data_IF_383886995239
#
_entry.id   IF_383886995239
#
_cell.length_a   1.000
_cell.length_b   1.000
_cell.length_c   1.000
_cell.angle_alpha   90.00
_cell.angle_beta   90.00
_cell.angle_gamma   90.00
#
_symmetry.space_group_name_H-M   'P 1'
#
loop_
_entity.id
_entity.type
_entity.pdbx_description
1 polymer ?
#
# COMPACT_ATOMS: atom_id res chain seq x y z
N UNK A 1 26.29 55.06 19.72
CA UNK A 1 25.38 54.49 19.21
C UNK A 1 23.91 54.51 19.63
N UNK A 2 23.14 54.84 18.48
CA UNK A 2 21.85 54.86 18.58
C UNK A 2 20.95 53.49 18.72
N UNK A 3 20.53 53.23 19.98
CA UNK A 3 19.74 51.75 20.16
C UNK A 3 18.71 52.35 19.00
N UNK A 4 18.30 51.66 18.11
CA UNK A 4 17.06 51.65 17.36
C UNK A 4 16.02 50.70 18.50
N UNK A 5 15.17 51.72 18.96
CA UNK A 5 14.42 51.24 19.97
C UNK A 5 13.18 50.56 18.97
N UNK A 6 13.17 49.20 18.86
CA UNK A 6 11.70 48.28 18.05
C UNK A 6 10.36 49.10 18.49
N UNK A 7 9.95 49.32 17.38
CA UNK A 7 8.41 49.80 18.00
C UNK A 7 7.68 49.22 18.85
N UNK A 8 7.12 49.14 19.84
CA UNK A 8 5.42 48.43 20.55
C UNK A 8 5.14 47.79 19.92
N UNK A 9 4.85 48.27 18.52
CA UNK A 9 3.82 47.63 17.15
C UNK A 9 4.70 46.26 16.81
N UNK A 10 5.46 46.16 16.44
CA UNK A 10 7.05 45.49 15.65
C UNK A 10 7.16 44.42 16.94
N UNK A 11 7.35 44.98 18.26
CA UNK A 11 7.21 43.58 19.40
C UNK A 11 5.97 42.83 19.34
N UNK A 12 4.89 43.50 19.30
CA UNK A 12 3.73 42.95 19.60
C UNK A 12 3.49 41.75 18.09
N UNK A 13 3.80 42.64 17.00
CA UNK A 13 3.64 41.58 15.78
C UNK A 13 4.88 40.16 15.83
N UNK A 14 5.78 40.28 16.41
CA UNK A 14 6.65 39.55 16.36
C UNK A 14 6.38 38.41 17.34
N UNK A 15 5.49 39.08 18.22
CA UNK A 15 5.02 38.11 19.60
C UNK A 15 3.95 36.73 19.09
N UNK A 16 2.90 37.82 18.21
CA UNK A 16 1.91 37.23 17.60
C UNK A 16 2.76 35.95 16.65
N UNK A 17 3.35 36.07 15.61
CA UNK A 17 4.09 35.50 14.96
C UNK A 17 4.76 34.18 15.40
N UNK A 18 5.73 34.56 16.43
CA UNK A 18 6.15 33.19 17.38
C UNK A 18 5.25 32.58 17.96
N UNK A 19 3.84 32.88 18.45
CA UNK A 19 3.06 32.18 19.01
C UNK A 19 2.23 31.34 18.27
N UNK A 20 2.19 32.20 16.50
CA UNK A 20 1.91 30.88 15.61
C UNK A 20 2.62 29.91 15.28
N UNK A 21 3.79 29.75 15.14
CA UNK A 21 4.82 29.26 14.76
C UNK A 21 5.07 28.03 15.81
N UNK A 22 4.43 28.69 17.28
CA UNK A 22 4.55 27.30 17.72
C UNK A 22 3.08 26.87 18.31
N UNK A 23 2.15 27.22 17.52
CA UNK A 23 0.90 26.64 17.38
C UNK A 23 1.24 25.50 16.43
N UNK A 24 1.88 25.96 15.17
CA UNK A 24 2.04 25.24 14.30
C UNK A 24 2.78 23.95 14.58
N UNK A 25 4.31 24.29 15.36
CA UNK A 25 5.16 23.17 15.64
C UNK A 25 4.28 22.08 16.16
N UNK A 26 3.22 22.46 17.10
CA UNK A 26 2.70 21.50 18.13
C UNK A 26 2.30 20.84 17.13
N UNK A 27 1.16 21.41 16.34
CA UNK A 27 0.65 20.24 15.78
C UNK A 27 1.13 19.39 14.44
N UNK A 28 2.19 19.80 14.14
CA UNK A 28 3.27 19.08 13.35
C UNK A 28 3.73 17.86 14.24
N UNK A 29 4.14 18.06 15.12
CA UNK A 29 4.65 17.54 16.27
C UNK A 29 3.84 16.18 16.65
N UNK A 30 2.60 16.51 17.21
CA UNK A 30 1.51 15.47 17.32
C UNK A 30 1.37 14.79 15.98
N UNK A 31 1.21 15.69 14.60
CA UNK A 31 0.63 14.42 13.41
C UNK A 31 1.84 13.65 13.13
N UNK A 32 3.38 14.10 13.51
CA UNK A 32 4.61 13.14 13.75
C UNK A 32 4.23 11.89 14.55
N UNK A 33 3.67 12.42 15.74
CA UNK A 33 3.72 11.26 16.76
C UNK A 33 2.25 10.21 16.36
N UNK A 34 1.29 10.29 15.57
CA UNK A 34 0.33 9.58 15.26
C UNK A 34 0.80 9.29 14.07
N UNK A 35 1.75 9.45 13.14
CA UNK A 35 2.25 8.95 12.16
C UNK A 35 3.17 7.19 12.43
N UNK A 36 4.09 7.56 13.83
CA UNK A 36 4.93 7.14 14.28
C UNK A 36 4.40 5.72 14.73
N UNK A 37 2.98 6.23 15.88
CA UNK A 37 2.48 5.20 15.97
C UNK A 37 1.59 4.09 14.77
N UNK A 38 1.02 4.49 13.59
CA UNK A 38 0.47 4.10 12.68
C UNK A 38 1.68 3.05 12.06
N UNK A 39 2.87 3.55 11.92
CA UNK A 39 3.96 2.54 11.43
C UNK A 39 4.12 1.71 12.29
N UNK A 40 4.44 2.08 13.47
CA UNK A 40 4.48 0.90 14.43
C UNK A 40 3.31 -0.60 14.80
N UNK A 41 2.04 0.50 14.42
CA UNK A 41 0.58 -0.94 14.09
C UNK A 41 1.07 -2.03 12.41
N UNK A 42 1.79 -1.18 12.14
CA UNK A 42 1.78 -1.38 10.69
C UNK A 42 2.69 -2.70 10.74
N UNK A 43 4.08 -2.81 10.85
CA UNK A 43 5.34 -3.05 11.27
C UNK A 43 4.30 -4.46 12.17
N UNK A 44 4.11 -3.67 13.41
CA UNK A 44 3.49 -5.17 14.19
C UNK A 44 2.68 -6.37 13.50
N UNK A 45 1.61 -5.78 12.40
CA UNK A 45 1.03 -6.11 11.85
C UNK A 45 1.57 -7.25 10.60
N UNK A 46 2.20 -6.53 9.92
CA UNK A 46 3.49 -7.50 8.75
C UNK A 46 3.72 -8.26 9.66
N UNK A 47 4.64 -8.31 10.86
CA UNK A 47 5.27 -9.82 11.46
C UNK A 47 4.05 -10.57 11.70
N UNK A 48 2.66 -10.45 12.03
CA UNK A 48 1.97 -10.70 12.51
C UNK A 48 1.60 -12.11 11.16
N UNK A 49 1.55 -11.29 10.26
CA UNK A 49 0.99 -11.93 8.62
C UNK A 49 2.15 -12.57 8.34
N UNK A 50 3.51 -12.93 7.98
CA UNK A 50 4.60 -13.11 7.81
C UNK A 50 4.88 -14.48 9.09
N UNK A 51 4.46 -14.05 10.08
CA UNK A 51 3.98 -15.88 10.97
C UNK A 51 3.06 -16.64 10.53
N UNK A 52 2.02 -15.88 10.30
CA UNK A 52 0.64 -16.98 9.78
C UNK A 52 1.21 -17.64 8.45
N UNK A 53 2.10 -17.00 7.43
CA UNK A 53 2.55 -17.13 6.10
C UNK A 53 3.58 -18.87 6.70
N UNK A 54 4.01 -18.89 7.83
CA UNK A 54 4.66 -19.75 7.77
C UNK A 54 4.13 -21.13 8.87
N UNK A 55 2.86 -20.56 9.28
CA UNK A 55 2.42 -21.82 10.06
C UNK A 55 1.34 -22.60 8.79
N UNK A 56 1.15 -22.11 8.25
CA UNK A 56 -0.28 -22.97 7.20
C UNK A 56 0.74 -23.76 6.46
N UNK A 57 1.74 -22.91 5.67
CA UNK A 57 3.03 -23.73 5.36
C UNK A 57 3.18 -25.00 5.96
N UNK A 58 3.36 -24.93 7.32
CA UNK A 58 4.26 -26.04 8.30
C UNK A 58 2.66 -27.00 8.25
N UNK A 59 1.86 -26.76 8.51
CA UNK A 59 0.44 -27.52 8.66
C UNK A 59 0.22 -28.47 6.88
N UNK A 60 0.73 -27.68 5.71
CA UNK A 60 0.39 -28.14 4.85
C UNK A 60 1.32 -29.64 4.35
N UNK A 61 2.93 -28.72 4.86
CA UNK A 61 3.38 -29.90 4.55
C UNK A 61 3.55 -31.24 5.35
N UNK A 62 3.25 -31.31 6.71
CA UNK A 62 2.95 -32.27 7.85
C UNK A 62 1.59 -32.84 7.45
N UNK A 63 0.26 -32.06 6.39
CA UNK A 63 -0.58 -33.22 6.29
C UNK A 63 -0.03 -33.86 4.96
N UNK A 64 0.75 -33.12 4.01
CA UNK A 64 1.16 -34.00 2.41
C UNK A 64 2.04 -35.28 3.06
N UNK A 65 2.99 -35.20 4.03
CA UNK A 65 3.30 -36.14 4.62
C UNK A 65 2.44 -37.34 4.94
N UNK A 66 1.47 -37.07 5.94
CA UNK A 66 0.32 -38.22 6.46
C UNK A 66 0.06 -38.97 5.15
N UNK A 67 -0.54 -38.02 4.25
CA UNK A 67 -1.29 -38.14 3.03
C UNK A 67 -0.32 -38.98 2.18
N UNK A 68 0.98 -39.17 2.16
CA UNK A 68 1.98 -40.26 1.43
C UNK A 68 1.89 -41.20 2.35
N UNK A 69 2.01 -41.24 3.74
CA UNK A 69 1.98 -41.90 4.50
C UNK A 69 0.73 -43.46 4.20
N UNK A 70 -0.07 -42.47 4.49
CA UNK A 70 -1.65 -43.33 4.09
C UNK A 70 -1.75 -43.87 2.59
N UNK A 71 -0.87 -43.05 1.41
CA UNK A 71 -1.18 -43.68 0.22
C UNK A 71 -0.09 -45.23 0.50
N UNK A 72 0.68 -44.79 0.62
CA UNK A 72 1.69 -46.10 0.89
C UNK A 72 1.36 -47.76 1.93
N UNK A 73 0.13 -46.91 2.55
CA UNK A 73 -0.18 -47.89 3.78
C UNK A 73 -1.61 -49.17 2.91
N UNK A 74 -2.50 -47.85 1.71
CA UNK A 74 -3.07 -48.12 1.20
C UNK A 74 -2.81 -49.29 0.06
N UNK A 75 -1.66 -49.39 -0.81
CA UNK A 75 -0.82 -49.90 -1.66
C UNK A 75 -0.57 -51.28 -0.91
N UNK A 76 0.06 -51.47 0.11
CA UNK A 76 0.70 -52.03 0.98
C UNK A 76 -0.35 -53.21 1.51
N UNK A 77 -1.63 -52.77 1.88
CA UNK A 77 -2.70 -53.66 2.08
C UNK A 77 -4.01 -54.54 0.55
N UNK A 78 -3.48 -53.42 -0.12
CA UNK A 78 -4.02 -53.73 -1.98
C UNK A 78 -3.24 -55.04 -2.10
N UNK A 79 -1.99 -54.69 -2.29
CA UNK A 79 -0.85 -55.98 -2.17
C UNK A 79 -1.59 -57.39 -1.72
N UNK A 80 -1.68 -56.71 -0.50
CA UNK A 80 -1.92 -57.96 0.87
C UNK A 80 -3.34 -59.05 0.65
N UNK A 81 -4.12 -58.19 0.26
CA UNK A 81 -5.49 -58.52 -0.79
C UNK A 81 -5.37 -59.53 -1.52
N UNK A 82 -4.31 -58.81 -2.90
CA UNK A 82 -3.99 -59.67 -4.06
C UNK A 82 -3.45 -60.40 -3.77
N UNK A 83 -2.06 -60.57 -2.83
CA UNK A 83 -1.68 -61.91 -1.92
C UNK A 83 -2.31 -63.16 -2.11
N UNK A 84 -3.10 -63.22 -1.27
CA UNK A 84 -4.46 -63.47 -0.13
C UNK A 84 -5.15 -64.18 -1.29
N UNK A 85 -6.19 -63.32 -2.32
CA UNK A 85 -6.63 -63.86 -3.51
C UNK A 85 -5.90 -64.84 -4.51
N UNK A 86 -4.66 -64.41 -4.96
CA UNK A 86 -3.89 -65.60 -5.67
C UNK A 86 -3.72 -66.68 -4.97
N UNK A 87 -2.82 -66.56 -3.71
CA UNK A 87 -3.07 -67.84 -2.95
C UNK A 87 -4.01 -68.89 -2.41
N UNK A 88 -5.44 -68.40 -2.87
CA UNK A 88 -6.61 -68.73 -2.53
C UNK A 88 -7.39 -69.67 -4.19
N UNK A 89 -6.28 -68.59 -5.00
CA UNK A 89 -6.92 -69.44 -6.16
C UNK A 89 -5.88 -70.17 -7.42
N UNK A 90 -4.43 -70.36 -6.42
CA UNK A 90 -3.79 -71.38 -6.92
C UNK A 90 -4.09 -72.59 -5.59
N UNK A 91 -4.45 -72.75 -4.72
CA UNK A 91 -5.48 -73.63 -3.74
C UNK A 91 -6.69 -74.92 -4.77
N UNK A 92 -6.47 -73.89 -5.82
CA UNK A 92 -7.44 -75.09 -6.78
C UNK A 92 -8.76 -75.46 -6.23
N UNK A 93 -9.26 -74.93 -4.87
CA UNK A 93 -10.63 -75.67 -4.60
C UNK A 93 -11.84 -74.72 -4.99
N UNK A 94 -12.24 -75.34 -5.91
CA UNK A 94 -13.69 -74.99 -6.50
C UNK A 94 -14.79 -75.09 -5.44
N UNK A 95 -15.76 -74.56 -5.27
CA UNK A 95 -17.16 -74.45 -4.57
C UNK A 95 -17.71 -76.20 -4.66
N UNK A 96 -17.35 -76.66 -5.32
CA UNK A 96 -18.00 -78.28 -6.09
C UNK A 96 -17.21 -78.92 -5.10
N UNK A 97 -16.05 -79.04 -4.72
CA UNK A 97 -15.03 -80.16 -3.92
C UNK A 97 -15.89 -80.33 -2.54
N UNK A 98 -16.69 -79.37 -1.72
CA UNK A 98 -17.29 -79.71 -0.69
C UNK A 98 -18.28 -80.54 -0.71
N UNK A 99 -18.19 -81.74 -0.87
CA UNK A 99 -19.03 -82.39 -1.18
C UNK A 99 -18.77 -82.87 0.16
N UNK A 100 -18.51 -83.06 0.86
CA UNK A 100 -18.19 -83.49 2.49
C UNK A 100 -18.85 -82.03 3.80
N UNK A 101 -19.85 -82.12 3.44
CA UNK A 101 -20.15 -80.58 4.35
C UNK A 101 -20.16 -80.80 5.72
N UNK A 102 -19.38 -82.12 6.00
CA UNK A 102 -19.29 -82.17 7.60
C UNK A 102 -17.33 -82.00 7.63
N UNK A 103 -17.06 -81.68 6.44
CA UNK A 103 -15.38 -81.85 7.25
C UNK A 103 -15.38 -80.00 6.86
N UNK A 104 -16.29 -79.02 6.54
CA UNK A 104 -16.04 -77.43 6.94
C UNK A 104 -16.98 -77.05 8.22
N UNK A 105 -17.12 -77.84 9.01
CA UNK A 105 -17.62 -77.63 10.03
C UNK A 105 -16.64 -76.93 11.20
N UNK A 106 -15.47 -77.13 10.35
CA UNK A 106 -14.05 -76.06 11.78
C UNK A 106 -13.97 -75.25 11.10
N UNK A 107 -14.38 -74.05 11.14
CA UNK A 107 -14.35 -72.93 10.82
C UNK A 107 -14.14 -73.06 12.56
N UNK A 108 -12.48 -73.38 12.97
CA UNK A 108 -12.25 -73.09 14.15
C UNK A 108 -12.90 -72.19 14.78
N UNK A 109 -13.31 -72.64 16.01
CA UNK A 109 -14.58 -71.76 16.54
C UNK A 109 -13.41 -70.07 17.55
N UNK A 110 -11.82 -70.71 17.22
CA UNK A 110 -10.73 -69.46 17.97
C UNK A 110 -10.69 -68.46 16.46
N UNK A 111 -10.71 -68.79 15.35
CA UNK A 111 -10.57 -67.85 14.55
C UNK A 111 -11.77 -66.84 14.04
N UNK A 112 -12.71 -67.40 14.06
CA UNK A 112 -14.24 -66.47 14.13
C UNK A 112 -14.13 -65.93 15.47
N UNK A 113 -13.28 -66.17 16.52
CA UNK A 113 -13.55 -65.30 17.75
C UNK A 113 -12.35 -64.17 17.53
N UNK A 114 -11.28 -64.35 16.84
CA UNK A 114 -9.97 -63.32 16.58
C UNK A 114 -10.46 -62.56 15.12
N UNK A 115 -11.18 -62.69 14.08
CA UNK A 115 -12.01 -61.98 13.33
C UNK A 115 -13.12 -61.29 14.06
N UNK A 116 -14.21 -61.70 15.06
CA UNK A 116 -15.27 -61.15 15.80
C UNK A 116 -14.49 -59.61 16.32
N UNK A 117 -13.65 -59.89 17.18
CA UNK A 117 -12.34 -58.87 17.79
C UNK A 117 -12.23 -57.67 16.85
N UNK A 118 -11.27 -58.45 15.95
CA UNK A 118 -10.48 -57.12 15.62
C UNK A 118 -11.24 -56.59 14.16
N UNK A 119 -13.21 -57.30 14.08
CA UNK A 119 -14.14 -56.47 13.95
C UNK A 119 -14.88 -55.74 14.56
N UNK A 120 -14.38 -56.02 15.63
CA UNK A 120 -15.19 -54.96 17.16
C UNK A 120 -13.73 -53.74 17.18
N UNK A 121 -12.88 -53.75 16.45
CA UNK A 121 -11.25 -53.25 16.97
C UNK A 121 -11.80 -52.24 16.08
N UNK A 122 -11.81 -52.82 14.73
CA UNK A 122 -12.18 -51.92 13.56
C UNK A 122 -13.07 -50.83 13.40
N UNK A 123 -14.43 -51.34 14.02
CA UNK A 123 -15.51 -50.68 14.50
C UNK A 123 -15.43 -49.65 16.00
N UNK A 124 -14.57 -50.23 16.47
CA UNK A 124 -14.18 -48.96 17.54
C UNK A 124 -13.75 -47.74 17.28
N UNK A 125 -12.40 -48.03 16.22
CA UNK A 125 -11.72 -47.08 15.67
C UNK A 125 -12.20 -46.29 14.53
N UNK A 126 -13.20 -46.89 13.78
CA UNK A 126 -14.35 -46.02 13.21
C UNK A 126 -15.17 -45.52 13.84
N UNK A 127 -15.81 -45.59 14.84
CA UNK A 127 -16.32 -44.26 15.95
C UNK A 127 -15.69 -43.11 16.71
N UNK A 128 -14.30 -43.52 16.79
CA UNK A 128 -13.50 -42.70 17.43
C UNK A 128 -12.88 -41.44 16.74
N UNK A 129 -12.91 -42.01 15.01
CA UNK A 129 -12.38 -41.26 14.17
C UNK A 129 -13.96 -40.59 13.64
N UNK A 130 -14.73 -41.07 13.37
CA UNK A 130 -16.22 -39.75 13.32
C UNK A 130 -16.23 -39.35 14.55
N UNK A 131 -15.88 -39.22 15.58
CA UNK A 131 -16.17 -38.21 16.34
C UNK A 131 -15.32 -37.50 16.63
N UNK A 132 -14.01 -37.57 15.78
CA UNK A 132 -12.75 -36.60 16.39
C UNK A 132 -13.11 -35.67 14.91
N UNK A 133 -13.47 -36.13 13.86
CA UNK A 133 -14.44 -35.39 12.49
C UNK A 133 -15.59 -34.67 12.87
N UNK A 134 -16.27 -34.52 13.76
CA UNK A 134 -17.30 -34.16 14.08
C UNK A 134 -17.16 -33.11 15.23
N UNK A 135 -15.94 -33.07 16.39
CA UNK A 135 -15.26 -32.21 16.94
C UNK A 135 -14.76 -30.92 15.75
N UNK A 136 -13.77 -31.48 15.03
CA UNK A 136 -13.31 -30.71 14.35
C UNK A 136 -14.31 -29.62 13.06
N UNK A 137 -15.17 -30.35 12.89
CA UNK A 137 -16.01 -30.10 11.97
C UNK A 137 -16.85 -28.66 12.95
N UNK A 138 -16.98 -28.84 14.60
CA UNK A 138 -17.48 -27.78 14.88
C UNK A 138 -16.00 -26.70 15.28
N UNK A 139 -15.17 -26.69 15.61
CA UNK A 139 -14.15 -26.15 15.56
C UNK A 139 -14.08 -24.87 14.55
N UNK A 140 -13.94 -25.89 13.48
CA UNK A 140 -13.94 -25.11 11.82
C UNK A 140 -14.75 -24.46 12.16
N UNK A 141 -15.77 -24.82 12.58
CA UNK A 141 -17.38 -23.59 12.24
C UNK A 141 -17.10 -22.32 13.15
N UNK A 142 -16.41 -22.37 14.04
CA UNK A 142 -16.44 -21.35 14.99
C UNK A 142 -15.43 -20.90 14.54
N UNK A 143 -14.14 -21.13 13.88
CA UNK A 143 -13.09 -20.20 13.20
C UNK A 143 -13.66 -19.69 12.04
N UNK A 144 -14.57 -20.07 11.31
CA UNK A 144 -14.71 -19.72 10.20
C UNK A 144 -15.91 -18.62 10.53
N UNK A 145 -16.46 -18.54 12.00
CA UNK A 145 -17.52 -17.27 11.77
C UNK A 145 -16.78 -16.45 12.71
N UNK A 146 -16.05 -16.54 13.30
CA UNK A 146 -14.37 -15.55 13.83
C UNK A 146 -14.10 -15.09 12.71
N UNK A 147 -13.28 -15.75 11.61
CA UNK A 147 -12.87 -14.72 10.42
C UNK A 147 -14.06 -13.69 9.62
N UNK A 148 -14.98 -14.26 9.64
CA UNK A 148 -16.11 -13.67 8.55
C UNK A 148 -16.71 -12.21 9.54
N UNK A 149 -16.54 -12.26 10.77
CA UNK A 149 -16.76 -11.36 11.75
C UNK A 149 -15.36 -10.06 11.50
N UNK A 150 -14.30 -10.86 11.61
CA UNK A 150 -13.17 -9.72 11.30
C UNK A 150 -13.28 -9.17 9.94
N UNK A 151 -13.55 -9.90 9.09
CA UNK A 151 -13.23 -9.56 7.59
C UNK A 151 -14.62 -8.26 7.09
N UNK A 152 -15.55 -8.51 8.25
CA UNK A 152 -16.52 -7.64 8.11
C UNK A 152 -16.42 -6.52 8.49
N UNK A 153 -15.49 -6.42 9.73
CA UNK A 153 -14.80 -5.15 10.49
C UNK A 153 -13.88 -4.18 9.77
N UNK A 154 -13.09 -5.05 9.05
CA UNK A 154 -11.78 -4.60 8.60
C UNK A 154 -12.46 -3.95 7.25
N UNK A 155 -13.54 -4.74 6.40
CA UNK A 155 -14.01 -4.38 5.07
C UNK A 155 -14.63 -3.05 5.48
N UNK A 156 -15.39 -2.45 6.73
CA UNK A 156 -15.68 -1.51 7.35
C UNK A 156 -14.54 -0.25 7.44
N UNK A 157 -13.70 -0.98 8.32
CA UNK A 157 -11.99 0.33 8.53
C UNK A 157 -11.92 0.06 7.21
N UNK A 158 -11.88 -0.37 6.13
CA UNK A 158 -10.96 -0.23 4.69
C UNK A 158 -11.86 1.16 3.82
N UNK A 159 -13.14 0.97 4.31
CA UNK A 159 -14.35 1.90 3.83
C UNK A 159 -14.02 3.42 4.39
N UNK A 160 -14.38 3.48 5.42
CA UNK A 160 -14.10 4.97 6.48
C UNK A 160 -12.82 5.46 5.64
N UNK A 161 -11.37 4.56 5.97
CA UNK A 161 -10.59 5.08 5.85
C UNK A 161 -10.49 6.16 4.13
N UNK A 162 -11.08 4.87 3.13
CA UNK A 162 -11.18 5.31 1.82
C UNK A 162 -12.10 6.45 1.61
N UNK A 163 -13.24 6.76 2.58
CA UNK A 163 -14.14 7.92 2.28
C UNK A 163 -13.12 9.14 3.16
N UNK A 164 -12.29 9.32 4.27
CA UNK A 164 -11.31 9.75 4.52
C UNK A 164 -10.87 10.83 3.78
N UNK A 165 -9.60 9.40 2.97
CA UNK A 165 -8.52 10.01 2.16
C UNK A 165 -9.23 10.70 1.22
N UNK A 166 -10.35 10.11 0.64
CA UNK A 166 -11.41 11.26 -0.24
C UNK A 166 -11.79 12.94 0.03
N UNK A 167 -12.21 12.64 1.60
CA UNK A 167 -12.28 14.02 2.26
C UNK A 167 -11.29 15.03 1.68
N UNK A 168 -9.90 14.36 2.30
CA UNK A 168 -8.40 15.11 2.47
C UNK A 168 -8.08 15.73 0.90
N UNK A 169 -8.02 14.71 -0.22
CA UNK A 169 -7.92 14.99 -0.83
C UNK A 169 -8.47 16.04 -1.42
N UNK A 170 -9.84 16.21 -1.82
CA UNK A 170 -10.65 17.26 -2.00
C UNK A 170 -10.23 18.52 -1.25
N UNK A 171 -9.99 18.51 -0.17
CA UNK A 171 -9.46 19.12 1.11
C UNK A 171 -8.16 20.44 0.50
N UNK A 172 -6.75 19.23 -0.10
CA UNK A 172 -6.07 19.41 -0.68
C UNK A 172 -6.10 20.26 -1.69
N UNK A 173 -7.17 19.67 -3.02
CA UNK A 173 -7.30 20.35 -4.15
C UNK A 173 -7.79 21.67 -4.15
N UNK A 174 -8.74 22.19 -2.99
CA UNK A 174 -9.51 23.09 -2.57
C UNK A 174 -7.84 24.24 -2.06
N UNK A 175 -7.76 23.80 -1.40
CA UNK A 175 -6.64 24.80 -0.37
C UNK A 175 -5.22 25.00 -1.74
N UNK A 176 -5.12 24.33 -2.49
CA UNK A 176 -4.25 24.17 -3.22
C UNK A 176 -4.65 25.19 -4.20
N UNK A 177 -5.93 25.25 -4.95
CA UNK A 177 -6.72 26.56 -6.20
C UNK A 177 -6.59 27.72 -5.20
N UNK A 178 -6.93 27.31 -3.56
CA UNK A 178 -6.71 28.84 -3.48
C UNK A 178 -5.26 29.51 -3.50
N UNK A 179 -4.16 29.03 -2.95
CA UNK A 179 -2.67 29.17 -3.37
C UNK A 179 -2.58 29.55 -4.92
N UNK A 180 -2.92 28.89 -5.55
CA UNK A 180 -2.42 29.42 -6.80
C UNK A 180 -3.06 30.85 -7.08
N UNK A 181 -4.84 30.95 -6.96
CA UNK A 181 -5.53 32.34 -6.24
C UNK A 181 -4.43 33.30 -6.01
N UNK A 182 -4.13 33.34 -4.53
CA UNK A 182 -3.52 34.16 -3.92
C UNK A 182 -1.97 34.52 -4.90
N UNK A 183 -1.42 33.55 -5.50
CA UNK A 183 -0.28 33.45 -6.15
C UNK A 183 -0.38 34.45 -7.40
N UNK A 184 -1.62 34.54 -7.81
CA UNK A 184 -1.79 35.10 -8.94
C UNK A 184 -2.09 36.62 -8.41
N UNK A 185 -3.29 36.64 -7.58
CA UNK A 185 -3.20 37.97 -7.13
C UNK A 185 -1.55 38.78 -6.34
N UNK A 186 -0.45 38.29 -6.12
CA UNK A 186 0.64 38.82 -5.61
C UNK A 186 1.24 39.29 -6.53
N UNK A 187 1.53 38.01 -7.75
CA UNK A 187 1.89 38.76 -9.18
C UNK A 187 1.44 40.02 -9.61
N UNK A 188 0.18 40.16 -9.65
CA UNK A 188 -0.47 40.63 -9.97
C UNK A 188 0.04 42.03 -9.65
N UNK A 189 -0.43 42.45 -8.29
CA UNK A 189 0.25 43.37 -7.18
C UNK A 189 1.71 43.59 -7.45
N UNK A 190 2.27 42.83 -7.34
CA UNK A 190 4.00 43.30 -7.53
C UNK A 190 4.03 43.96 -8.61
N UNK A 191 3.89 43.26 -9.48
CA UNK A 191 3.74 44.05 -11.38
C UNK A 191 3.34 45.50 -11.20
N UNK A 192 1.98 45.68 -10.44
CA UNK A 192 1.37 47.08 -9.83
C UNK A 192 2.54 48.13 -9.35
N UNK A 193 2.75 47.37 -8.07
CA UNK A 193 3.84 48.07 -7.41
C UNK A 193 5.20 48.51 -8.20
N UNK A 194 5.99 47.70 -8.54
CA UNK A 194 6.64 48.08 -10.00
C UNK A 194 6.52 49.15 -11.10
N UNK A 195 4.78 49.05 -11.40
CA UNK A 195 4.84 50.18 -12.54
C UNK A 195 4.36 51.65 -11.93
N UNK A 196 4.07 51.21 -10.53
CA UNK A 196 3.87 52.73 -9.62
C UNK A 196 5.41 53.00 -9.34
N UNK A 197 6.53 52.26 -8.72
CA UNK A 197 7.87 52.98 -8.43
C UNK A 197 8.07 53.55 -9.67
N UNK A 198 8.59 52.45 -10.93
CA UNK A 198 9.36 53.31 -12.23
C UNK A 198 7.97 55.09 -11.99
N UNK A 199 6.83 54.78 -12.56
CA UNK A 199 6.04 56.16 -12.59
C UNK A 199 6.89 57.42 -11.63
N UNK A 200 6.89 57.07 -9.97
CA UNK A 200 7.09 57.67 -9.10
C UNK A 200 8.99 58.21 -9.56
N UNK A 201 9.86 57.14 -9.65
CA UNK A 201 10.90 57.76 -10.24
C UNK A 201 11.35 58.67 -11.45
N UNK A 202 10.05 58.73 -12.44
CA UNK A 202 10.16 59.45 -13.44
C UNK A 202 9.06 60.60 -13.11
N UNK A 203 8.30 60.76 -12.24
CA UNK A 203 7.50 61.96 -11.32
C UNK A 203 9.02 62.82 -10.89
N UNK A 204 9.88 61.98 -9.40
CA UNK A 204 10.29 62.72 -8.94
C UNK A 204 12.18 63.08 -9.91
N UNK A 205 12.15 62.60 -11.10
CA UNK A 205 12.96 63.39 -11.97
C UNK A 205 12.37 64.69 -12.77
N UNK A 206 11.41 64.91 -12.37
CA UNK A 206 10.66 66.01 -12.74
C UNK A 206 10.82 67.57 -11.91
N UNK A 207 10.30 66.84 -10.75
CA UNK A 207 10.72 68.24 -9.46
C UNK A 207 11.89 68.93 -9.60
N UNK A 208 13.21 68.20 -9.96
CA UNK A 208 14.33 68.52 -9.83
C UNK A 208 15.42 69.34 -10.85
N UNK A 209 14.21 70.26 -11.51
CA UNK A 209 14.93 71.13 -12.66
C UNK A 209 14.14 72.11 -12.68
N UNK A 210 14.30 72.74 -11.66
CA UNK A 210 14.04 74.49 -11.68
C UNK A 210 15.37 75.61 -11.05
N UNK A 211 15.82 75.28 -12.00
CA UNK A 211 16.82 76.63 -12.09
C UNK A 211 18.26 76.38 -12.87
N UNK A 212 18.38 76.55 -14.34
CA UNK A 212 19.38 76.93 -15.27
C UNK A 212 19.17 77.51 -16.56
N UNK A 213 18.72 78.69 -17.27
CA UNK A 213 18.28 78.85 -18.43
C UNK A 213 19.21 78.97 -19.22
N UNK A 214 19.77 78.05 -20.13
CA UNK A 214 20.33 78.45 -21.93
C UNK A 214 21.06 77.38 -22.13
N UNK A 215 19.93 76.48 -22.60
CA UNK A 215 21.09 75.82 -24.42
C UNK A 215 19.84 75.12 -25.19
N UNK A 216 18.84 75.76 -25.77
CA UNK A 216 18.24 74.87 -26.81
C UNK A 216 18.97 74.58 -28.45
N UNK A 217 18.87 73.31 -28.38
CA UNK A 217 18.53 72.93 -29.79
C UNK A 217 18.25 71.42 -29.97
N UNK A 218 18.20 70.55 -30.76
CA UNK A 218 16.37 70.10 -30.71
C UNK A 218 16.49 68.25 -30.84
N UNK A 219 15.09 68.21 -30.18
CA UNK A 219 14.41 66.85 -30.28
C UNK A 219 14.70 66.29 -31.94
N UNK A 220 13.92 64.64 -31.39
CA UNK A 220 13.61 63.96 -32.04
C UNK A 220 14.02 62.60 -32.90
N UNK A 221 14.29 60.99 -32.93
CA UNK A 221 13.43 60.31 -32.99
C UNK A 221 13.50 58.84 -32.99
N UNK A 222 13.00 57.64 -32.70
CA UNK A 222 13.39 56.61 -32.87
C UNK A 222 13.07 55.54 -32.11
N UNK A 223 12.17 54.96 -31.94
CA UNK A 223 11.41 53.81 -31.58
C UNK A 223 11.62 52.42 -32.31
N UNK A 224 12.61 51.63 -32.33
CA UNK A 224 12.78 50.25 -32.29
C UNK A 224 13.38 49.62 -31.28
N UNK A 225 12.02 48.31 -31.37
CA UNK A 225 11.72 47.54 -30.35
C UNK A 225 13.30 46.62 -30.54
N UNK A 226 13.49 45.89 -29.37
CA UNK A 226 14.98 44.83 -29.06
C UNK A 226 14.81 44.27 -30.48
N UNK A 227 13.85 43.49 -30.91
CA UNK A 227 13.64 42.31 -32.06
C UNK A 227 13.69 42.78 -33.47
N UNK A 228 14.24 44.23 -33.41
CA UNK A 228 14.35 44.78 -35.19
C UNK A 228 16.25 45.37 -34.79
N UNK A 229 16.68 45.55 -33.63
CA UNK A 229 17.96 45.60 -33.93
C UNK A 229 18.76 45.00 -34.81
N UNK A 230 19.62 45.95 -35.84
CA UNK A 230 20.47 45.40 -36.60
C UNK A 230 21.88 45.30 -36.21
N UNK A 231 22.55 44.46 -36.00
CA UNK A 231 23.91 44.43 -35.58
C UNK A 231 24.97 45.29 -36.70
N UNK A 232 24.59 44.25 -37.78
CA UNK A 232 25.74 44.07 -38.99
C UNK A 232 24.91 44.25 -40.13
N UNK A 233 24.86 45.59 -41.02
CA UNK A 233 23.65 45.84 -41.89
C UNK A 233 23.80 44.89 -43.24
N UNK A 234 24.74 43.87 -43.30
CA UNK A 234 24.68 42.56 -44.38
C UNK A 234 23.59 41.86 -43.99
N UNK A 235 23.04 41.59 -42.80
CA UNK A 235 22.57 40.27 -42.63
C UNK A 235 21.04 40.60 -41.86
N UNK A 236 20.64 41.81 -41.48
CA UNK A 236 18.92 42.06 -41.76
C UNK A 236 18.86 41.94 -40.28
N UNK A 237 17.54 42.10 -39.93
CA UNK A 237 17.01 42.14 -38.23
C UNK A 237 17.02 40.31 -37.81
N UNK A 238 17.27 40.49 -36.41
CA UNK A 238 17.70 38.97 -35.74
C UNK A 238 16.30 38.37 -35.56
N UNK A 239 15.99 37.03 -36.07
CA UNK A 239 15.24 36.28 -35.31
C UNK A 239 15.18 35.43 -34.74
N UNK A 240 14.76 35.87 -33.37
CA UNK A 240 14.77 34.91 -32.17
C UNK A 240 13.72 33.58 -32.80
N UNK A 241 14.07 32.53 -32.81
CA UNK A 241 13.42 31.11 -32.99
C UNK A 241 14.35 30.41 -32.47
N UNK A 242 13.84 30.13 -30.79
CA UNK A 242 14.49 29.05 -29.67
C UNK A 242 13.66 27.80 -30.41
N UNK A 243 13.52 27.02 -31.59
CA UNK A 243 12.80 25.54 -31.26
C UNK A 243 13.90 24.69 -30.86
N UNK A 244 13.69 24.20 -29.84
CA UNK A 244 14.10 23.44 -29.09
C UNK A 244 13.39 22.02 -29.27
N UNK A 245 14.04 20.97 -30.07
CA UNK A 245 13.05 19.75 -30.37
C UNK A 245 13.85 18.40 -29.35
N UNK A 246 14.13 18.70 -28.41
CA UNK A 246 14.78 17.67 -27.55
C UNK A 246 15.73 18.18 -26.76
N UNK A 247 15.86 18.07 -25.19
CA UNK A 247 17.05 18.19 -24.47
C UNK A 247 18.27 17.19 -24.40
N UNK A 248 19.32 17.66 -24.39
CA UNK A 248 20.70 15.62 -24.40
C UNK A 248 20.10 14.90 -23.75
N UNK A 249 20.44 13.97 -24.01
CA UNK A 249 20.50 12.65 -22.95
C UNK A 249 21.77 12.78 -22.02
N UNK A 250 21.03 12.69 -20.25
CA UNK A 250 22.33 12.57 -19.15
C UNK A 250 22.63 11.04 -19.48
N UNK A 251 23.95 11.45 -19.48
CA UNK A 251 24.88 10.01 -18.98
C UNK A 251 25.02 9.40 -17.84
N UNK A 252 24.37 8.69 -17.37
CA UNK A 252 24.39 7.59 -16.26
C UNK A 252 25.89 7.24 -15.64
N UNK A 253 26.39 7.41 -14.51
CA UNK A 253 27.69 7.36 -13.72
C UNK A 253 26.56 6.12 -12.58
#
# INVERSE_FOLDING_TARGET
>A
MAVEVMDDFELEKLRAEIQQEKQMKEMLEQSAAELRATVEELEKRYDTIDNEGNEWKTRYETQTEINEQLERQILMLQNKVQEAKANLKDAGKTPRDLKNFDDLSDANPHMIRMLEKEKNVLMNQMRDMEWRLDQESKANKYMIRSLEKEKQMLQGQMRDIEWRLDQESKAYHKANDERKTYSLEINSTKGSINDFSTRTKLSSSRDALDTIPGSRTPRSMGNIPEDQRILDPKHGPIKKAAAVKSLPSLETT
#
